data_IF_029428318041
#
_entry.id   IF_029428318041
#
_cell.length_a   1.000
_cell.length_b   1.000
_cell.length_c   1.000
_cell.angle_alpha   90.00
_cell.angle_beta   90.00
_cell.angle_gamma   90.00
#
_symmetry.space_group_name_H-M   'P 1'
#
loop_
_entity.id
_entity.type
_entity.pdbx_description
1 polymer ?
#
# COMPACT_ATOMS: atom_id res chain seq x y z
N UNK A 1 -31.71 -43.13 -45.73
CA UNK A 1 -30.71 -42.18 -46.13
C UNK A 1 -30.37 -41.17 -46.42
N UNK A 2 -29.91 -40.19 -45.65
CA UNK A 2 -30.12 -38.68 -46.11
C UNK A 2 -28.72 -38.00 -45.29
N UNK A 3 -27.56 -38.38 -46.00
CA UNK A 3 -26.38 -38.05 -45.43
C UNK A 3 -26.17 -36.05 -46.01
N UNK A 4 -26.49 -35.46 -44.64
CA UNK A 4 -25.83 -34.07 -44.00
C UNK A 4 -24.31 -34.21 -44.19
N UNK A 5 -23.71 -33.37 -44.99
CA UNK A 5 -22.76 -32.67 -45.45
C UNK A 5 -22.40 -31.79 -44.25
N UNK A 6 -21.56 -31.95 -43.14
CA UNK A 6 -20.89 -30.83 -42.42
C UNK A 6 -19.83 -30.34 -42.72
N UNK A 7 -19.96 -28.93 -43.08
CA UNK A 7 -19.04 -28.03 -44.05
C UNK A 7 -18.23 -27.30 -42.13
N UNK A 8 -17.23 -28.08 -42.36
CA UNK A 8 -16.16 -27.55 -41.23
C UNK A 8 -15.62 -26.21 -42.17
N UNK A 9 -16.37 -25.07 -41.10
CA UNK A 9 -15.78 -24.11 -41.63
C UNK A 9 -14.74 -23.75 -40.79
N UNK A 10 -12.81 -23.69 -41.25
CA UNK A 10 -11.94 -23.53 -40.47
C UNK A 10 -11.99 -22.25 -39.64
N UNK A 11 -11.61 -22.38 -38.59
CA UNK A 11 -11.81 -21.72 -37.36
C UNK A 11 -10.08 -21.03 -37.79
N UNK A 12 -10.50 -19.46 -38.89
CA UNK A 12 -9.14 -18.77 -38.58
C UNK A 12 -8.58 -18.46 -37.51
N UNK A 13 -7.68 -19.01 -36.81
CA UNK A 13 -6.58 -18.27 -36.09
C UNK A 13 -6.82 -16.62 -36.83
N UNK A 14 -7.23 -16.15 -35.19
CA UNK A 14 -6.60 -14.43 -36.09
C UNK A 14 -5.27 -13.99 -36.28
N UNK A 15 -4.91 -14.11 -38.03
CA UNK A 15 -3.72 -13.97 -38.27
C UNK A 15 -3.84 -12.53 -38.37
N UNK A 16 -2.97 -11.98 -36.71
CA UNK A 16 -2.98 -10.23 -36.97
C UNK A 16 -2.73 -10.04 -38.30
N UNK A 17 -3.29 -8.49 -38.30
CA UNK A 17 -3.61 -8.18 -39.58
C UNK A 17 -2.14 -7.56 -39.74
N UNK A 18 -1.58 -8.06 -41.28
CA UNK A 18 -0.17 -7.41 -41.40
C UNK A 18 -0.04 -5.78 -41.41
N UNK A 19 0.95 -4.90 -40.93
CA UNK A 19 0.88 -3.32 -41.88
C UNK A 19 1.91 -2.88 -42.45
N UNK A 20 0.90 -1.95 -43.77
CA UNK A 20 1.60 -1.56 -44.41
C UNK A 20 1.90 0.28 -43.74
N UNK A 21 3.24 0.72 -43.69
CA UNK A 21 3.85 1.57 -43.01
C UNK A 21 4.37 2.22 -43.96
N UNK A 22 3.27 4.03 -43.23
CA UNK A 22 4.12 4.97 -44.25
C UNK A 22 4.89 5.93 -43.56
N UNK A 23 5.76 6.43 -44.94
CA UNK A 23 6.52 7.08 -44.42
C UNK A 23 6.37 8.39 -43.31
N UNK A 24 5.12 8.46 -43.07
CA UNK A 24 5.05 9.76 -42.11
C UNK A 24 4.97 8.51 -40.59
N UNK A 25 4.93 7.54 -40.60
CA UNK A 25 5.10 6.98 -39.55
C UNK A 25 3.77 6.88 -39.11
N UNK A 26 2.62 6.50 -39.59
CA UNK A 26 1.40 6.34 -39.58
C UNK A 26 1.25 5.19 -40.54
N UNK A 27 -0.14 3.87 -40.49
CA UNK A 27 0.25 2.26 -40.88
C UNK A 27 -1.47 2.25 -41.61
N UNK A 28 -1.69 1.02 -42.74
CA UNK A 28 -2.61 0.65 -42.90
C UNK A 28 -2.76 -0.44 -42.29
N UNK A 29 -3.95 -1.36 -41.41
CA UNK A 29 -4.17 -2.31 -41.33
C UNK A 29 -4.35 -3.45 -42.69
N UNK A 30 -3.68 -4.47 -43.06
CA UNK A 30 -3.60 -4.94 -44.46
C UNK A 30 -3.84 -6.83 -44.18
N UNK A 31 -4.84 -7.30 -44.98
CA UNK A 31 -4.96 -8.70 -44.75
C UNK A 31 -3.62 -9.13 -46.45
N UNK A 32 -3.81 -8.75 -47.14
CA UNK A 32 -2.53 -8.68 -48.51
C UNK A 32 -2.74 -7.50 -48.87
N UNK A 33 -1.81 -7.04 -50.31
CA UNK A 33 -1.35 -5.83 -51.14
C UNK A 33 -0.61 -6.53 -52.02
N UNK A 34 -0.88 -5.52 -53.31
CA UNK A 34 -0.37 -5.50 -54.39
C UNK A 34 -0.35 -4.56 -54.83
N UNK A 35 1.55 -4.77 -55.45
CA UNK A 35 1.64 -3.73 -56.14
C UNK A 35 1.90 -3.19 -57.87
N UNK A 36 1.00 -2.52 -58.13
CA UNK A 36 0.13 -2.17 -59.60
C UNK A 36 1.21 -0.92 -59.82
N UNK A 37 2.15 -1.34 -60.66
CA UNK A 37 3.11 0.18 -60.91
C UNK A 37 3.25 1.28 -59.56
N UNK A 38 3.04 2.13 -59.98
CA UNK A 38 3.34 3.04 -59.15
C UNK A 38 2.09 3.46 -57.86
N UNK A 39 1.43 2.31 -57.52
CA UNK A 39 -0.10 2.52 -56.44
C UNK A 39 0.40 0.87 -56.02
N UNK A 40 0.13 0.87 -54.57
CA UNK A 40 0.15 0.02 -53.65
C UNK A 40 -1.32 -0.28 -53.76
N UNK A 41 -2.27 -1.83 -53.91
CA UNK A 41 -3.29 -1.78 -53.71
C UNK A 41 -3.42 -2.83 -52.69
N UNK A 42 -4.32 -2.17 -51.50
CA UNK A 42 -4.51 -3.28 -50.32
C UNK A 42 -5.53 -3.71 -49.97
N UNK A 43 -5.81 -4.98 -49.48
CA UNK A 43 -7.34 -5.18 -48.81
C UNK A 43 -7.32 -4.65 -47.09
N UNK A 44 -7.88 -3.75 -46.96
CA UNK A 44 -7.85 -3.09 -45.68
C UNK A 44 -8.33 -4.04 -44.31
N UNK A 45 -7.50 -4.69 -43.48
CA UNK A 45 -8.19 -5.30 -42.52
C UNK A 45 -9.59 -5.16 -41.75
N UNK A 46 -9.21 -3.74 -41.51
CA UNK A 46 -10.41 -3.08 -40.85
C UNK A 46 -12.02 -2.60 -41.43
N UNK A 47 -11.87 -2.25 -42.57
CA UNK A 47 -12.62 -1.98 -43.81
C UNK A 47 -13.33 -3.43 -44.38
N UNK A 48 -12.26 -4.17 -45.18
CA UNK A 48 -12.76 -5.59 -45.79
C UNK A 48 -13.00 -4.52 -47.28
N UNK A 49 -12.48 -4.01 -47.50
CA UNK A 49 -12.44 -3.54 -48.93
C UNK A 49 -11.21 -3.00 -49.48
N UNK A 50 -10.93 -2.66 -50.84
CA UNK A 50 -9.57 -2.47 -51.43
C UNK A 50 -9.78 -1.40 -51.79
N UNK A 51 -8.50 -1.01 -51.03
CA UNK A 51 -8.10 0.42 -51.33
C UNK A 51 -6.39 0.29 -51.78
N UNK A 52 -5.84 2.04 -51.83
CA UNK A 52 -4.97 1.95 -52.82
C UNK A 52 -4.04 3.60 -52.26
N UNK A 53 -3.06 3.07 -52.13
CA UNK A 53 -2.00 4.13 -51.70
C UNK A 53 -0.43 4.47 -52.65
N UNK A 54 0.01 5.51 -53.10
CA UNK A 54 1.21 5.69 -53.62
C UNK A 54 2.53 4.93 -53.23
N UNK A 55 2.90 3.97 -54.07
CA UNK A 55 3.95 3.26 -53.93
C UNK A 55 4.96 4.23 -52.80
N UNK A 56 5.43 5.63 -53.48
CA UNK A 56 5.91 6.35 -53.01
C UNK A 56 6.08 6.65 -51.47
N UNK A 57 4.78 6.68 -51.16
CA UNK A 57 4.56 7.05 -49.55
C UNK A 57 4.09 5.84 -48.86
N UNK A 58 5.01 4.85 -49.30
CA UNK A 58 5.37 3.60 -48.42
C UNK A 58 6.91 3.48 -47.65
N UNK A 59 6.73 3.22 -46.37
CA UNK A 59 8.00 2.95 -46.22
C UNK A 59 8.35 1.35 -46.08
N UNK A 60 8.75 0.78 -47.08
CA UNK A 60 9.06 -0.48 -47.08
C UNK A 60 9.83 -1.19 -46.09
N UNK A 61 10.93 -0.48 -46.26
CA UNK A 61 11.83 -0.91 -44.92
C UNK A 61 11.54 -1.23 -43.95
N UNK A 62 10.26 -0.35 -43.38
CA UNK A 62 10.10 -0.25 -42.36
C UNK A 62 8.76 -1.24 -41.77
N UNK A 63 8.14 -1.33 -43.03
CA UNK A 63 7.06 -2.60 -43.23
C UNK A 63 8.05 -3.89 -43.40
N UNK A 64 8.60 -4.05 -44.07
CA UNK A 64 9.44 -5.33 -44.08
C UNK A 64 10.04 -5.74 -42.60
N UNK A 65 10.56 -4.90 -41.70
CA UNK A 65 10.91 -5.32 -40.75
C UNK A 65 10.03 -5.33 -39.60
N UNK A 66 9.01 -4.74 -39.68
CA UNK A 66 7.53 -4.86 -38.64
C UNK A 66 7.36 -6.39 -39.00
N UNK A 67 6.87 -7.14 -40.42
CA UNK A 67 6.49 -8.06 -40.79
C UNK A 67 7.46 -9.31 -40.35
N UNK A 68 8.82 -8.69 -40.39
CA UNK A 68 10.13 -9.62 -39.98
C UNK A 68 9.57 -9.98 -38.31
N UNK A 69 9.76 -8.73 -37.24
CA UNK A 69 9.95 -8.91 -35.99
C UNK A 69 8.46 -9.71 -35.54
N UNK A 70 7.29 -9.50 -36.18
CA UNK A 70 6.03 -9.89 -35.96
C UNK A 70 6.52 -11.57 -36.08
N UNK A 71 6.74 -12.14 -37.63
CA UNK A 71 6.75 -13.20 -37.56
C UNK A 71 7.84 -13.99 -36.58
N UNK A 72 8.93 -13.01 -36.26
CA UNK A 72 9.81 -13.42 -34.97
C UNK A 72 9.52 -13.86 -33.64
N UNK A 73 8.01 -13.37 -33.41
CA UNK A 73 7.33 -13.34 -32.15
C UNK A 73 8.27 -11.95 -31.40
N UNK A 74 8.29 -10.84 -32.15
CA UNK A 74 9.07 -9.51 -31.35
C UNK A 74 7.52 -9.01 -30.86
N UNK A 75 7.33 -8.16 -29.96
CA UNK A 75 6.59 -7.72 -29.06
C UNK A 75 6.44 -6.35 -30.22
N UNK A 76 5.33 -5.99 -30.46
CA UNK A 76 5.25 -4.24 -31.16
C UNK A 76 5.41 -3.39 -30.09
N UNK A 77 5.84 -2.20 -30.88
CA UNK A 77 6.64 -0.49 -30.02
C UNK A 77 5.18 -0.39 -29.25
N UNK A 78 3.84 -0.40 -29.53
CA UNK A 78 2.51 -0.40 -28.83
C UNK A 78 2.26 -1.58 -27.64
N UNK A 79 2.19 -2.54 -27.95
CA UNK A 79 2.14 -4.16 -27.34
C UNK A 79 3.41 -3.44 -26.02
N UNK A 80 4.74 -3.48 -26.29
CA UNK A 80 5.47 -2.97 -25.08
C UNK A 80 5.62 -1.64 -24.34
N UNK A 81 4.79 -0.94 -24.89
CA UNK A 81 4.18 0.48 -24.38
C UNK A 81 3.05 0.39 -23.30
N UNK A 82 1.71 -0.80 -23.74
CA UNK A 82 1.12 -0.64 -23.11
C UNK A 82 1.43 -2.11 -21.79
N UNK A 83 2.15 -3.18 -21.92
CA UNK A 83 2.94 -3.74 -20.71
C UNK A 83 3.61 -2.82 -19.63
N UNK A 84 4.45 -1.63 -20.34
CA UNK A 84 4.77 -0.65 -19.27
C UNK A 84 3.64 -0.12 -18.49
N UNK A 85 2.79 0.76 -19.16
CA UNK A 85 1.79 1.29 -18.59
C UNK A 85 1.02 -0.03 -17.37
N UNK A 86 0.34 -0.76 -18.13
CA UNK A 86 -0.03 -1.74 -16.83
C UNK A 86 1.17 -2.24 -15.99
N UNK A 87 2.37 -2.43 -16.29
CA UNK A 87 2.59 -2.36 -14.85
C UNK A 87 3.35 -1.35 -14.20
N UNK A 88 3.33 -0.25 -14.47
CA UNK A 88 3.06 1.08 -14.11
C UNK A 88 1.62 1.19 -12.63
N UNK A 89 0.59 0.89 -13.74
CA UNK A 89 -0.72 0.79 -12.72
C UNK A 89 -0.73 -0.13 -11.44
N UNK A 90 -0.15 -1.48 -12.42
CA UNK A 90 -0.14 -2.41 -10.72
C UNK A 90 0.77 -2.20 -9.94
N UNK A 91 1.96 -1.14 -9.88
CA UNK A 91 3.19 -0.70 -8.61
C UNK A 91 2.35 0.58 -7.95
N UNK A 92 1.37 1.36 -8.69
CA UNK A 92 0.74 2.15 -8.42
C UNK A 92 -0.43 1.78 -7.22
N UNK A 93 -0.86 0.68 -7.80
CA UNK A 93 -2.11 0.01 -6.85
C UNK A 93 -1.20 -0.43 -5.99
N UNK A 94 -0.41 -1.80 -5.86
CA UNK A 94 0.41 -2.09 -4.79
C UNK A 94 0.92 -1.08 -4.10
N UNK A 95 1.57 0.05 -4.40
CA UNK A 95 1.85 0.99 -3.45
C UNK A 95 0.89 1.59 -2.64
N UNK A 96 -0.36 1.81 -3.20
CA UNK A 96 -1.61 2.49 -2.42
C UNK A 96 -2.18 1.05 -1.45
N UNK A 97 -1.79 0.18 -1.69
CA UNK A 97 -2.30 -1.13 -0.87
C UNK A 97 -1.56 -2.16 -0.68
N UNK A 98 -0.06 -2.16 -0.06
CA UNK A 98 0.61 -2.66 0.09
C UNK A 98 0.25 -4.28 0.65
N UNK A 99 0.98 -5.60 -0.01
CA UNK A 99 0.42 -6.92 0.43
C UNK A 99 1.55 -6.85 1.63
N UNK A 100 1.06 -7.30 3.28
CA UNK A 100 1.81 -7.90 4.56
C UNK A 100 1.73 -9.07 4.87
N UNK A 101 1.12 -9.56 4.30
CA UNK A 101 1.04 -11.05 4.34
C UNK A 101 0.16 -12.08 3.26
N UNK A 102 0.11 -13.21 3.27
CA UNK A 102 -0.60 -13.84 2.08
C UNK A 102 -2.05 -13.78 1.79
N UNK A 103 -2.87 -13.08 1.55
CA UNK A 103 -4.02 -12.95 1.29
C UNK A 103 -4.41 -11.20 2.14
N UNK A 104 -3.50 -10.85 2.77
CA UNK A 104 -4.10 -9.63 3.23
C UNK A 104 -3.02 -8.47 2.98
N UNK A 105 -4.00 -7.53 2.49
CA UNK A 105 -2.99 -6.17 2.45
C UNK A 105 -3.64 -4.72 3.09
N UNK A 106 -3.00 -4.04 3.21
CA UNK A 106 -2.51 -2.85 4.20
C UNK A 106 -4.18 -2.01 3.06
N UNK A 107 -5.27 -1.19 3.64
CA UNK A 107 -6.22 -0.28 3.33
C UNK A 107 -5.19 0.83 2.72
N UNK A 108 -6.37 1.37 1.25
CA UNK A 108 -5.75 2.52 1.14
C UNK A 108 -6.12 4.08 1.55
N UNK A 109 -7.00 4.12 2.45
CA UNK A 109 -7.36 4.57 3.12
C UNK A 109 -6.76 5.40 4.67
N UNK A 110 -5.69 4.47 4.82
CA UNK A 110 -4.60 4.49 5.51
C UNK A 110 -5.04 4.31 7.09
N UNK A 111 -4.58 4.34 8.18
CA UNK A 111 -4.51 3.76 9.27
C UNK A 111 -3.45 3.33 10.72
N UNK A 112 -3.90 2.86 11.28
CA UNK A 112 -2.72 1.90 12.39
C UNK A 112 -3.40 0.32 11.87
N UNK A 113 -2.36 -0.28 12.18
CA UNK A 113 -2.94 -1.60 11.63
C UNK A 113 -1.22 -2.39 12.53
N UNK A 114 -2.32 -3.57 13.22
CA UNK A 114 -1.24 -5.15 13.95
C UNK A 114 -1.46 -5.81 13.37
N UNK A 115 -0.07 -6.41 12.45
CA UNK A 115 -0.57 -7.92 11.75
C UNK A 115 0.08 -9.04 12.75
N UNK A 116 -1.00 -10.09 13.22
CA UNK A 116 -1.36 -10.84 13.71
C UNK A 116 -1.62 -12.02 13.64
N UNK A 117 -0.78 -13.58 14.54
CA UNK A 117 -1.00 -14.73 14.13
C UNK A 117 -1.52 -15.73 15.20
N UNK A 118 -2.87 -15.38 14.88
CA UNK A 118 -4.15 -16.08 16.07
C UNK A 118 -4.44 -17.66 15.48
N UNK A 119 -4.29 -18.65 16.24
CA UNK A 119 -4.27 -19.90 16.00
C UNK A 119 -3.76 -20.03 14.74
N UNK A 120 -2.85 -19.92 14.31
CA UNK A 120 -1.90 -20.39 12.95
C UNK A 120 -2.02 -19.31 11.88
N UNK A 121 -3.36 -18.77 11.96
CA UNK A 121 -3.62 -17.53 10.93
C UNK A 121 -3.31 -16.20 11.02
N UNK A 122 -2.77 -15.68 9.60
CA UNK A 122 -2.14 -14.59 9.99
C UNK A 122 -3.63 -13.61 9.85
N UNK A 123 -3.55 -12.11 10.59
CA UNK A 123 -4.81 -11.38 10.40
C UNK A 123 -4.44 -10.30 10.67
N UNK A 124 -5.12 -9.10 10.47
CA UNK A 124 -4.77 -7.92 10.85
C UNK A 124 -5.66 -7.07 11.31
N UNK A 125 -5.04 -6.19 12.72
CA UNK A 125 -6.14 -5.65 13.47
C UNK A 125 -5.93 -4.63 13.71
N UNK A 126 -6.73 -3.42 13.39
CA UNK A 126 -7.19 -2.13 12.94
C UNK A 126 -7.24 -1.78 14.47
N UNK A 127 -5.70 -0.76 14.98
CA UNK A 127 -6.19 0.02 16.50
C UNK A 127 -6.50 1.01 16.06
N UNK A 128 -7.92 1.28 17.13
CA UNK A 128 -8.47 2.59 17.03
C UNK A 128 -7.22 3.67 18.25
N UNK A 129 -7.45 4.93 17.38
CA UNK A 129 -6.87 5.94 18.15
C UNK A 129 -7.65 6.46 19.72
N UNK A 130 -6.65 6.44 20.85
CA UNK A 130 -6.70 6.83 21.94
C UNK A 130 -6.83 7.61 22.35
N UNK A 131 -7.07 8.85 23.39
CA UNK A 131 -7.12 10.04 24.05
C UNK A 131 -6.24 9.72 25.56
N UNK A 132 -4.99 10.26 25.55
CA UNK A 132 -4.53 10.43 26.93
C UNK A 132 -5.35 11.25 27.75
N UNK A 133 -5.39 10.66 28.75
CA UNK A 133 -5.95 12.30 29.65
C UNK A 133 -4.70 12.49 31.11
N UNK A 134 -4.32 13.80 30.90
CA UNK A 134 -3.52 14.05 31.48
C UNK A 134 -4.03 14.42 33.07
N UNK A 135 -3.08 13.28 34.33
CA UNK A 135 -3.83 13.72 35.42
C UNK A 135 -3.00 14.87 35.92
N UNK A 136 -3.66 15.38 36.88
CA UNK A 136 -2.98 16.42 37.42
C UNK A 136 -2.31 16.71 38.92
N UNK A 137 -2.56 15.42 39.43
CA UNK A 137 -1.92 14.75 40.72
C UNK A 137 -1.65 15.73 41.93
N UNK A 138 -2.75 16.91 42.01
CA UNK A 138 -2.92 18.06 42.38
C UNK A 138 -2.28 17.22 44.05
N UNK A 139 -2.57 16.48 44.68
CA UNK A 139 -2.61 16.55 45.67
C UNK A 139 -0.86 15.78 46.26
N UNK A 140 -0.40 14.98 45.69
CA UNK A 140 1.17 14.69 45.99
C UNK A 140 1.69 15.35 45.58
N UNK A 141 1.77 16.09 44.89
CA UNK A 141 2.74 17.43 44.15
C UNK A 141 2.54 18.70 45.11
N UNK A 142 1.41 19.08 45.82
CA UNK A 142 1.49 20.03 47.10
C UNK A 142 2.56 19.39 48.43
N UNK A 143 2.70 18.28 48.74
CA UNK A 143 3.26 17.97 49.91
C UNK A 143 5.01 17.66 49.77
N UNK A 144 4.73 17.73 48.19
CA UNK A 144 6.89 18.08 48.04
C UNK A 144 7.05 19.46 48.16
N UNK A 145 6.10 20.34 47.21
CA UNK A 145 6.76 21.76 46.80
C UNK A 145 6.93 22.71 48.40
N UNK A 146 5.83 21.66 49.62
CA UNK A 146 6.57 22.45 50.90
C UNK A 146 7.90 22.39 51.52
N UNK A 147 8.13 21.25 51.18
CA UNK A 147 9.67 20.53 52.02
C UNK A 147 10.72 20.61 50.95
N UNK A 148 10.58 20.87 49.88
CA UNK A 148 11.37 20.97 49.16
C UNK A 148 10.95 21.96 47.84
N UNK A 149 11.14 23.82 47.84
CA UNK A 149 10.21 24.48 46.91
C UNK A 149 11.25 24.15 45.53
N UNK A 150 11.64 23.87 44.94
CA UNK A 150 12.54 23.30 43.75
C UNK A 150 11.84 22.13 43.06
N UNK A 151 10.65 21.28 44.15
CA UNK A 151 10.24 20.34 43.45
C UNK A 151 9.33 20.54 41.90
N UNK A 152 9.69 19.83 40.79
CA UNK A 152 9.39 19.96 40.05
C UNK A 152 7.44 19.58 39.73
N UNK A 153 6.65 19.94 39.21
CA UNK A 153 5.63 19.08 38.87
C UNK A 153 5.23 18.04 38.00
N UNK A 154 4.87 17.01 38.34
CA UNK A 154 4.68 15.59 37.59
C UNK A 154 3.35 15.39 37.81
N UNK A 155 2.85 15.35 35.66
CA UNK A 155 1.54 14.60 35.89
C UNK A 155 2.00 13.61 34.64
N UNK A 156 0.99 12.33 35.02
CA UNK A 156 1.04 11.25 33.71
C UNK A 156 -0.14 11.50 32.71
N UNK A 157 0.24 10.73 31.80
CA UNK A 157 -0.58 10.57 30.79
C UNK A 157 -1.24 9.19 30.66
N UNK A 158 -2.79 9.07 31.16
CA UNK A 158 -3.22 7.84 31.28
C UNK A 158 -4.42 7.54 30.51
N UNK A 159 -4.24 5.95 30.08
CA UNK A 159 -5.44 5.48 29.03
C UNK A 159 -6.37 5.00 30.36
N UNK A 160 -8.05 4.99 30.07
CA UNK A 160 -9.06 3.93 31.24
C UNK A 160 -8.61 2.80 30.51
N UNK A 161 -9.15 1.72 31.48
CA UNK A 161 -9.29 0.93 31.41
C UNK A 161 -7.96 -0.25 31.58
N UNK A 162 -7.90 -1.15 32.11
CA UNK A 162 -6.38 -2.50 32.77
C UNK A 162 -5.95 -2.78 31.22
N UNK A 163 -6.79 -3.41 30.14
CA UNK A 163 -6.34 -4.09 28.91
C UNK A 163 -6.86 -2.92 27.23
N UNK A 164 -5.91 -3.12 26.31
CA UNK A 164 -6.33 -2.51 25.11
C UNK A 164 -7.34 -3.43 24.40
N UNK A 165 -8.39 -2.95 23.68
CA UNK A 165 -8.96 -3.82 22.96
C UNK A 165 -8.26 -4.81 21.81
N UNK A 166 -7.06 -4.36 21.18
CA UNK A 166 -6.69 -4.88 20.80
C UNK A 166 -5.33 -5.94 21.11
N UNK A 167 -5.35 -7.01 21.13
CA UNK A 167 -4.18 -7.95 21.71
C UNK A 167 -3.14 -8.61 20.37
N UNK A 168 -2.02 -8.53 20.70
CA UNK A 168 -1.16 -8.79 19.65
C UNK A 168 -1.11 -10.72 20.32
N UNK A 169 -1.03 -11.71 19.74
CA UNK A 169 -1.05 -13.17 19.91
C UNK A 169 0.60 -13.25 19.80
N UNK A 170 1.05 -12.62 19.15
CA UNK A 170 2.11 -12.58 18.80
C UNK A 170 3.41 -11.81 19.95
N UNK A 171 4.64 -12.30 20.05
CA UNK A 171 5.09 -11.35 21.34
C UNK A 171 6.25 -10.56 20.16
N UNK A 172 6.58 -10.13 18.98
CA UNK A 172 7.28 -9.26 17.56
C UNK A 172 6.22 -9.15 16.77
N UNK A 173 4.96 -8.31 16.97
CA UNK A 173 4.14 -7.59 16.10
C UNK A 173 4.68 -6.85 15.44
N UNK A 174 4.44 -6.88 14.14
CA UNK A 174 4.37 -5.71 12.98
C UNK A 174 3.49 -4.64 13.25
N UNK A 175 3.52 -3.47 13.54
CA UNK A 175 2.61 -2.44 12.54
C UNK A 175 3.14 -1.73 11.86
N UNK A 176 1.99 -1.26 11.40
CA UNK A 176 1.70 -0.62 9.81
C UNK A 176 1.22 0.66 10.06
N UNK A 177 1.65 1.90 10.23
CA UNK A 177 1.31 3.32 10.23
C UNK A 177 1.05 3.92 8.91
N UNK A 178 -0.01 4.68 8.91
CA UNK A 178 -0.31 6.03 7.34
C UNK A 178 -1.26 6.43 8.35
N UNK A 179 -1.12 8.01 8.89
CA UNK A 179 -1.69 8.67 8.99
C UNK A 179 -1.26 10.12 8.47
N UNK A 180 -2.05 10.99 8.32
CA UNK A 180 -1.64 12.63 7.57
C UNK A 180 -1.34 12.95 9.27
N UNK A 181 -0.22 14.44 8.46
CA UNK A 181 0.54 14.89 8.83
C UNK A 181 -0.84 16.05 9.98
N UNK A 182 -0.65 15.87 10.82
CA UNK A 182 -1.74 17.15 11.37
C UNK A 182 -1.03 18.93 10.88
N UNK A 183 -0.13 18.92 10.15
CA UNK A 183 0.87 20.49 9.81
C UNK A 183 0.22 20.84 8.46
N UNK A 184 -0.99 19.82 7.96
CA UNK A 184 -1.81 20.77 7.38
C UNK A 184 -3.08 21.14 8.29
N UNK A 185 -3.29 21.99 8.85
CA UNK A 185 -4.09 22.49 9.83
C UNK A 185 -3.52 23.79 10.28
N UNK A 186 -2.72 24.02 9.91
CA UNK A 186 -1.73 25.43 10.75
C UNK A 186 -1.03 26.08 9.61
N UNK A 187 -1.82 26.63 8.40
CA UNK A 187 -1.11 27.59 8.17
C UNK A 187 -1.79 27.67 6.63
N UNK A 188 -3.22 28.61 6.47
CA UNK A 188 -3.60 29.13 5.66
C UNK A 188 -2.51 31.01 4.84
N UNK A 189 -1.90 30.12 4.44
CA UNK A 189 -1.06 30.90 3.60
C UNK A 189 -0.53 30.42 2.11
N UNK A 190 -0.96 31.14 1.01
CA UNK A 190 -0.51 30.05 -0.11
C UNK A 190 0.73 30.30 -0.30
N UNK A 191 2.23 29.65 0.15
CA UNK A 191 3.20 29.22 -1.00
C UNK A 191 3.31 28.75 -1.97
N UNK A 192 3.55 29.77 -3.01
CA UNK A 192 3.68 29.39 -4.22
C UNK A 192 4.85 28.28 -4.30
N UNK A 193 4.89 27.05 -4.98
CA UNK A 193 6.02 26.79 -5.39
C UNK A 193 7.19 25.04 -4.75
N UNK A 194 6.01 24.61 -4.18
CA UNK A 194 6.97 22.93 -3.77
C UNK A 194 5.90 21.88 -4.08
N UNK A 195 5.77 21.40 -4.76
CA UNK A 195 4.88 20.39 -4.51
C UNK A 195 5.67 19.09 -4.43
N UNK A 196 6.38 19.09 -3.29
CA UNK A 196 7.05 17.54 -3.13
C UNK A 196 6.53 17.63 -1.39
N UNK A 197 5.62 16.43 -1.47
CA UNK A 197 5.89 16.03 -0.15
C UNK A 197 6.43 15.56 0.65
N UNK A 198 6.50 16.09 2.19
CA UNK A 198 8.03 16.13 2.49
C UNK A 198 8.00 14.64 2.97
N UNK A 199 9.39 14.14 2.99
CA UNK A 199 9.75 12.91 2.90
C UNK A 199 9.57 11.68 4.66
N UNK A 200 8.80 11.04 4.13
CA UNK A 200 7.84 10.24 5.28
C UNK A 200 9.18 10.09 6.37
N UNK A 201 9.39 10.34 7.20
CA UNK A 201 9.94 9.95 8.56
C UNK A 201 9.83 8.69 9.22
N UNK A 202 10.07 7.65 8.91
CA UNK A 202 10.07 6.45 9.02
C UNK A 202 10.42 6.14 11.26
N UNK A 203 10.70 7.52 11.43
CA UNK A 203 11.32 7.63 13.24
C UNK A 203 10.09 8.27 14.08
N UNK A 204 9.53 8.80 13.00
CA UNK A 204 7.85 9.43 13.56
C UNK A 204 7.48 8.66 14.22
N UNK A 205 7.11 7.30 14.16
CA UNK A 205 6.12 6.90 14.93
C UNK A 205 7.31 5.96 15.84
N UNK A 206 7.32 5.32 17.31
CA UNK A 206 7.50 4.43 18.11
C UNK A 206 6.78 3.73 18.85
N UNK A 207 7.12 2.68 19.55
CA UNK A 207 6.59 2.14 20.26
C UNK A 207 6.54 2.15 21.95
N UNK A 208 5.67 2.95 22.32
CA UNK A 208 6.62 2.62 24.14
C UNK A 208 5.42 1.65 25.08
N UNK A 209 5.99 0.80 25.90
CA UNK A 209 5.68 0.19 27.42
C UNK A 209 4.89 1.21 28.08
N UNK A 210 3.27 0.33 28.46
CA UNK A 210 2.47 1.33 29.12
C UNK A 210 3.00 0.87 31.18
N UNK A 211 2.95 1.25 31.84
CA UNK A 211 2.31 0.83 33.26
C UNK A 211 0.97 0.80 33.71
N UNK A 212 0.08 -0.22 33.78
CA UNK A 212 -1.05 -1.02 34.28
C UNK A 212 -1.25 -0.36 36.02
N UNK A 213 -2.05 0.23 36.28
CA UNK A 213 -2.29 0.78 38.05
C UNK A 213 -3.76 0.83 38.15
N UNK A 214 -4.15 0.09 38.92
CA UNK A 214 -5.52 -0.29 39.28
C UNK A 214 -6.35 -0.03 37.91
N UNK A 215 -6.97 1.01 37.45
CA UNK A 215 -8.41 0.64 36.72
C UNK A 215 -7.68 1.32 35.40
N UNK A 216 -6.36 1.47 35.37
CA UNK A 216 -5.68 2.64 34.28
C UNK A 216 -4.23 1.62 33.45
N UNK A 217 -3.90 2.86 32.52
CA UNK A 217 -2.66 2.46 32.02
C UNK A 217 -2.09 3.78 31.41
N UNK A 218 -0.81 3.60 31.80
CA UNK A 218 0.02 5.36 32.11
C UNK A 218 0.71 4.72 30.67
N UNK A 219 0.83 6.00 29.84
CA UNK A 219 1.63 5.72 28.46
C UNK A 219 3.18 6.74 29.18
N UNK A 220 3.20 7.61 29.77
CA UNK A 220 4.09 8.41 29.92
C UNK A 220 3.85 9.32 31.12
N UNK A 221 4.80 9.97 31.70
CA UNK A 221 4.99 11.15 32.41
C UNK A 221 5.25 12.90 31.81
N UNK A 222 4.39 13.74 32.02
CA UNK A 222 4.91 15.31 31.50
C UNK A 222 5.73 15.87 32.79
N UNK A 223 6.98 16.43 33.07
CA UNK A 223 7.48 16.86 33.83
C UNK A 223 7.70 18.10 33.96
N UNK A 224 7.76 19.41 34.57
CA UNK A 224 7.34 20.91 34.40
C UNK A 224 8.58 21.36 35.26
N UNK A 225 9.81 21.85 35.29
CA UNK A 225 10.55 21.87 35.72
C UNK A 225 10.16 23.55 36.58
N UNK A 226 10.70 23.76 37.54
CA UNK A 226 10.34 25.30 38.56
C UNK A 226 10.69 26.67 37.66
N UNK A 227 11.30 26.87 36.42
CA UNK A 227 11.80 27.54 35.58
C UNK A 227 11.06 27.39 34.30
N UNK A 228 9.84 26.32 34.17
CA UNK A 228 8.55 26.63 32.75
C UNK A 228 9.35 25.21 31.68
N UNK A 229 10.68 25.16 32.12
CA UNK A 229 10.82 23.66 30.88
C UNK A 229 10.14 22.42 31.13
N UNK A 230 9.11 22.39 30.56
CA UNK A 230 8.69 21.06 30.29
C UNK A 230 9.68 19.79 29.62
N UNK A 231 9.28 18.56 30.08
CA UNK A 231 10.14 17.14 29.16
C UNK A 231 8.72 16.14 29.52
N UNK A 232 9.19 15.38 28.65
CA UNK A 232 8.35 13.97 28.68
C UNK A 232 8.84 12.99 29.15
N UNK A 233 8.48 11.91 29.48
CA UNK A 233 9.03 10.29 30.18
C UNK A 233 8.40 9.42 29.14
N UNK A 234 8.76 8.57 28.75
CA UNK A 234 8.18 7.48 28.34
C UNK A 234 8.99 6.20 28.45
N UNK A 235 8.52 5.26 28.84
CA UNK A 235 8.87 3.57 28.26
C UNK A 235 9.55 3.43 26.81
N UNK A 236 10.31 3.59 26.24
CA UNK A 236 10.14 3.41 25.10
C UNK A 236 10.85 2.21 24.80
N UNK A 237 10.00 1.26 23.94
CA UNK A 237 10.93 0.23 23.19
C UNK A 237 11.63 0.23 21.79
N UNK A 238 12.72 -0.35 22.26
CA UNK A 238 13.58 -0.73 21.01
C UNK A 238 12.59 -1.10 19.58
N UNK A 239 12.68 -0.40 18.56
CA UNK A 239 12.38 -0.66 16.83
C UNK A 239 13.10 -0.65 16.02
N UNK A 240 12.86 -1.39 14.82
CA UNK A 240 13.15 -1.18 13.48
C UNK A 240 12.34 -0.23 13.00
N UNK A 241 11.94 0.55 11.66
CA UNK A 241 11.07 1.23 11.17
C UNK A 241 11.66 1.36 9.44
N UNK A 242 10.78 1.50 8.72
CA UNK A 242 10.84 1.43 7.25
C UNK A 242 9.67 2.03 6.74
N UNK A 243 9.95 2.82 5.65
CA UNK A 243 8.94 3.19 4.63
C UNK A 243 8.86 1.88 3.66
N UNK A 244 7.71 1.38 3.51
CA UNK A 244 6.90 0.31 2.70
C UNK A 244 7.11 1.18 1.45
N UNK A 245 8.69 0.20 0.10
CA UNK A 245 8.40 0.82 -1.38
C UNK A 245 7.58 1.27 -2.08
N UNK A 246 7.56 2.46 -2.10
CA UNK A 246 6.34 2.88 -3.19
C UNK A 246 5.22 3.50 -2.27
N UNK A 247 5.21 3.51 -1.05
CA UNK A 247 3.86 3.77 -0.30
C UNK A 247 4.40 4.69 1.07
N UNK A 248 3.03 5.03 1.53
CA UNK A 248 3.11 6.02 3.08
C UNK A 248 2.90 4.94 3.99
N UNK A 249 3.11 4.03 3.54
CA UNK A 249 2.95 2.88 5.28
C UNK A 249 4.66 2.92 5.71
N UNK A 250 4.52 3.53 7.17
CA UNK A 250 5.84 3.34 7.91
C UNK A 250 5.49 1.59 8.73
N UNK A 251 6.06 0.68 8.20
CA UNK A 251 6.50 -0.78 9.56
C UNK A 251 7.04 -0.39 10.77
N UNK A 252 6.96 -0.80 11.38
CA UNK A 252 7.42 -0.83 12.89
C UNK A 252 7.29 -2.11 13.28
N UNK A 253 8.74 -2.61 13.78
CA UNK A 253 8.79 -3.45 13.98
C UNK A 253 9.61 -3.87 15.55
N UNK A 254 9.44 -4.31 16.36
CA UNK A 254 10.43 -4.31 17.92
C UNK A 254 11.48 -5.41 17.80
N UNK A 255 12.74 -4.73 17.69
CA UNK A 255 14.39 -5.60 17.73
C UNK A 255 14.04 -6.77 18.56
N UNK A 256 13.68 -6.93 19.60
CA UNK A 256 13.15 -7.84 20.33
C UNK A 256 11.88 -8.58 20.79
N UNK A 257 11.48 -9.72 21.21
CA UNK A 257 10.40 -10.02 21.42
C UNK A 257 9.66 -9.02 23.18
N UNK A 258 8.62 -8.83 22.85
CA UNK A 258 8.05 -8.04 23.77
C UNK A 258 7.51 -9.08 24.51
N UNK A 259 7.24 -8.58 26.42
CA UNK A 259 6.79 -9.60 27.39
C UNK A 259 5.40 -9.15 27.26
N UNK A 260 4.46 -9.88 28.07
CA UNK A 260 2.87 -10.00 27.60
C UNK A 260 2.97 -8.85 28.83
N UNK A 261 1.50 -7.92 28.28
CA UNK A 261 1.84 -6.44 28.80
C UNK A 261 1.11 -5.47 27.72
N UNK A 262 0.88 -4.22 28.30
CA UNK A 262 0.51 -2.69 27.25
C UNK A 262 1.36 -2.27 26.85
N UNK A 263 0.62 -1.93 25.75
CA UNK A 263 1.77 -0.79 24.83
C UNK A 263 1.12 -0.11 24.01
N UNK A 264 1.80 0.74 23.41
CA UNK A 264 1.30 2.03 22.11
C UNK A 264 1.98 2.08 21.56
N UNK A 265 1.73 2.79 20.08
CA UNK A 265 2.26 3.47 19.12
C UNK A 265 2.11 4.73 19.48
N UNK A 266 3.13 5.45 19.57
CA UNK A 266 2.95 7.07 20.13
C UNK A 266 3.97 8.08 18.66
N UNK A 267 3.10 8.80 17.73
CA UNK A 267 3.76 10.02 17.49
C UNK A 267 4.57 10.74 18.22
N UNK A 268 6.20 10.64 17.50
CA UNK A 268 7.32 11.79 18.12
C UNK A 268 6.23 13.06 17.65
N UNK A 269 6.96 14.14 18.49
CA UNK A 269 6.77 15.28 17.95
C UNK A 269 8.27 16.10 18.66
N UNK A 270 8.72 16.24 17.52
CA UNK A 270 10.81 16.22 17.27
C UNK A 270 11.48 15.22 18.27
N UNK A 271 12.22 15.73 19.03
CA UNK A 271 13.02 14.81 19.68
C UNK A 271 12.65 14.27 20.75
N UNK A 272 12.12 15.06 21.54
CA UNK A 272 11.74 14.42 22.79
C UNK A 272 10.13 14.16 22.95
N UNK A 273 8.98 15.17 22.32
CA UNK A 273 7.53 15.53 23.03
C UNK A 273 6.94 14.34 21.80
N UNK A 274 6.00 13.47 22.72
CA UNK A 274 5.26 12.76 21.67
C UNK A 274 3.57 13.45 22.26
N UNK A 275 3.12 12.73 20.78
CA UNK A 275 1.75 13.02 20.64
C UNK A 275 0.54 12.01 22.18
N UNK A 276 -0.62 12.90 22.44
CA UNK A 276 -0.96 12.12 23.45
C UNK A 276 -1.97 11.75 22.79
N UNK A 277 -2.72 11.49 21.80
CA UNK A 277 -3.15 10.52 21.23
C UNK A 277 -2.55 9.55 20.49
N UNK A 278 -2.67 8.58 20.83
CA UNK A 278 -1.97 7.31 20.81
C UNK A 278 -2.80 6.41 20.40
N UNK A 279 -1.60 4.88 19.76
CA UNK A 279 -2.53 3.84 19.73
C UNK A 279 -2.44 2.44 20.56
N UNK A 280 -3.43 2.22 21.22
CA UNK A 280 -3.41 0.93 22.24
C UNK A 280 -3.40 0.00 21.74
N UNK A 281 -2.46 -1.08 22.00
CA UNK A 281 -2.76 -2.45 21.99
C UNK A 281 -2.23 -3.31 23.00
N UNK A 282 -2.27 -4.37 23.66
CA UNK A 282 -1.68 -5.22 24.69
C UNK A 282 -0.75 -6.73 23.68
N UNK A 283 -0.34 -7.04 24.40
CA UNK A 283 0.34 -8.43 23.78
C UNK A 283 0.21 -9.15 25.13
N UNK A 284 -0.48 -10.44 24.14
CA UNK A 284 -0.90 -11.73 25.52
C UNK A 284 -1.55 -12.73 24.49
N UNK A 285 -0.13 -13.96 23.77
CA UNK A 285 -0.47 -15.26 23.13
C UNK A 285 -1.61 -15.77 23.52
N UNK A 286 -2.35 -15.79 25.20
CA UNK A 286 -3.54 -16.63 25.68
C UNK A 286 -4.63 -15.70 25.25
N UNK A 287 -4.50 -14.40 24.45
CA UNK A 287 -6.04 -13.32 24.50
C UNK A 287 -6.59 -14.37 23.71
N UNK A 288 -8.44 -14.01 23.78
CA UNK A 288 -9.50 -14.14 22.95
C UNK A 288 -8.92 -13.51 21.80
N UNK A 289 -9.64 -14.13 20.57
CA UNK A 289 -9.97 -13.74 19.50
C UNK A 289 -10.02 -11.84 19.19
N UNK A 290 -9.34 -11.23 18.32
CA UNK A 290 -9.54 -9.85 18.15
C UNK A 290 -11.26 -9.68 16.93
N UNK A 291 -12.10 -9.25 18.04
CA UNK A 291 -13.37 -9.40 17.11
C UNK A 291 -13.50 -9.17 15.71
N UNK A 292 -13.12 -8.07 15.40
CA UNK A 292 -12.54 -7.04 14.01
C UNK A 292 -11.80 -7.69 13.17
N UNK A 293 -11.00 -8.52 13.70
CA UNK A 293 -9.94 -8.99 12.51
C UNK A 293 -10.19 -9.33 11.72
N UNK A 294 -9.59 -8.59 10.36
CA UNK A 294 -9.22 -8.97 8.94
C UNK A 294 -8.76 -10.36 8.75
N UNK A 295 -8.96 -11.64 8.16
CA UNK A 295 -8.89 -12.17 7.95
C UNK A 295 -7.94 -12.47 5.83
N UNK A 296 -7.27 -13.05 6.20
CA UNK A 296 -6.94 -13.51 4.21
C UNK A 296 -8.00 -13.49 3.61
N UNK A 297 -8.09 -12.99 2.67
CA UNK A 297 -9.14 -12.92 1.47
C UNK A 297 -8.24 -14.48 0.49
N UNK A 298 -9.24 -15.43 0.64
CA UNK A 298 -9.01 -16.62 -0.12
C UNK A 298 -8.81 -16.59 -1.65
N UNK A 299 -9.28 -15.25 -2.42
CA UNK A 299 -9.23 -15.01 -3.92
C UNK A 299 -7.75 -14.25 -4.49
N UNK A 300 -7.34 -13.76 -2.93
CA UNK A 300 -5.83 -12.92 -3.05
C UNK A 300 -4.72 -13.76 -3.37
N UNK A 301 -4.76 -15.24 -2.45
CA UNK A 301 -3.59 -15.90 -3.05
C UNK A 301 -3.63 -17.13 -3.83
N UNK A 302 -4.90 -16.96 -5.15
CA UNK A 302 -4.27 -17.28 -6.24
C UNK A 302 -3.60 -16.30 -7.25
N UNK A 303 -2.14 -16.56 -8.28
CA UNK A 303 -2.00 -16.07 -9.28
C UNK A 303 -2.93 -16.29 -9.82
N UNK A 304 -3.32 -15.02 -10.96
CA UNK A 304 -4.28 -14.83 -11.58
C UNK A 304 -4.32 -16.23 -12.56
N UNK A 305 -4.96 -17.14 -12.62
CA UNK A 305 -5.14 -17.93 -13.49
C UNK A 305 -5.91 -17.58 -14.90
N UNK A 306 -4.73 -17.57 -15.68
CA UNK A 306 -4.63 -17.41 -16.99
C UNK A 306 -5.26 -19.28 -17.36
N UNK A 307 -6.52 -19.14 -17.09
CA UNK A 307 -7.40 -20.55 -17.25
C UNK A 307 -7.82 -19.71 -18.88
N UNK A 308 -7.07 -19.43 -20.25
CA UNK A 308 -8.32 -19.93 -21.33
C UNK A 308 -9.01 -20.34 -21.21
N UNK A 309 -10.26 -19.64 -21.86
CA UNK A 309 -11.38 -20.59 -21.99
C UNK A 309 -11.27 -21.75 -22.85
N UNK A 310 -11.16 -22.57 -22.05
CA UNK A 310 -10.76 -23.88 -23.11
C UNK A 310 -12.56 -24.28 -23.66
N UNK A 311 -12.48 -23.66 -24.90
CA UNK A 311 -14.40 -23.41 -25.24
C UNK A 311 -14.79 -25.07 -25.22
N UNK A 312 -15.27 -25.56 -24.45
CA UNK A 312 -15.88 -26.77 -24.80
C UNK A 312 -16.75 -26.96 -26.18
N UNK A 313 -15.85 -27.74 -26.76
CA UNK A 313 -16.84 -28.66 -27.83
C UNK A 313 -18.13 -28.98 -27.51
N UNK A 314 -19.45 -28.87 -27.95
CA UNK A 314 -20.83 -29.60 -27.90
C UNK A 314 -20.21 -30.95 -28.55
N UNK A 315 -21.17 -32.06 -28.18
CA UNK A 315 -21.01 -33.20 -28.53
C UNK A 315 -22.07 -33.59 -29.66
#
# INVERSE_FOLDING_TARGET
MATALLFLSPVHAQQLAKRLILKDGSYQLVTKYEIKGERVRYYSAERGEWEEVPKSLVDWAATEKYEKDRAAGVASPEAAELDKQLEAERKEEEARSPKVAPGLRLPDDGGVLLLDTFQGQPQLNEIRQSGGKVNKNTKSNILRATINPIASARRTVELPGTHAKIQSHVTRPMLFVNIASDSDTSSSQPQQGSTAEPALDPQRFKIVRMQTKEDKRIVGAIKIAVYGKVSQQQNLVPTESEVLSGSNWVKITPTSALSPGEYAVVEMLGKEGMNLYVWDFGVDPSAPANRDAWKPNPSASQPPSHQATELQKPR
#
